data_IF_222000553256
#
_entry.id   IF_222000553256
#
_cell.length_a   1.000
_cell.length_b   1.000
_cell.length_c   1.000
_cell.angle_alpha   90.00
_cell.angle_beta   90.00
_cell.angle_gamma   90.00
#
_symmetry.space_group_name_H-M   'P 1'
#
loop_
_entity.id
_entity.type
_entity.pdbx_description
1 polymer ?
#
# COMPACT_ATOMS: atom_id res chain seq x y z
N UNK A 1 -19.86 -0.73 -7.68
CA UNK A 1 -19.15 -0.26 -6.13
C UNK A 1 -17.85 -0.23 -5.78
N UNK A 2 -17.31 0.43 -5.44
CA UNK A 2 -16.01 0.10 -4.71
C UNK A 2 -16.09 -1.25 -3.57
N UNK A 3 -14.91 -1.95 -3.83
CA UNK A 3 -14.57 -2.89 -2.86
C UNK A 3 -13.94 -2.92 -1.57
N UNK A 4 -13.90 -3.70 -0.48
CA UNK A 4 -13.80 -3.04 0.88
C UNK A 4 -12.44 -2.70 0.92
N UNK A 5 -11.37 -3.28 0.30
CA UNK A 5 -10.00 -3.04 -0.04
C UNK A 5 -9.73 -1.24 -0.66
N UNK A 6 -10.30 -0.91 -1.48
CA UNK A 6 -10.32 0.61 -1.97
C UNK A 6 -11.23 1.21 -0.75
N UNK A 7 -12.17 0.96 -0.32
CA UNK A 7 -12.48 1.86 0.56
C UNK A 7 -11.57 2.37 1.78
N UNK A 8 -10.78 0.78 1.91
CA UNK A 8 -9.67 1.13 2.93
C UNK A 8 -8.53 1.90 2.67
N UNK A 9 -8.34 2.03 1.45
CA UNK A 9 -7.61 3.06 0.94
C UNK A 9 -8.01 4.45 0.99
N UNK A 10 -8.86 4.75 0.56
CA UNK A 10 -9.88 5.75 0.65
C UNK A 10 -10.51 6.61 2.00
N UNK A 11 -10.49 5.69 2.72
CA UNK A 11 -10.70 6.19 4.22
C UNK A 11 -9.09 6.73 4.84
N UNK A 12 -7.84 6.31 4.28
CA UNK A 12 -6.99 6.97 5.19
C UNK A 12 -6.30 7.74 3.96
N UNK A 13 -7.56 8.61 3.06
CA UNK A 13 -6.67 9.57 2.60
C UNK A 13 -7.30 10.79 3.25
N UNK A 14 -7.10 11.82 3.57
CA UNK A 14 -6.83 13.10 4.33
C UNK A 14 -7.80 13.78 3.77
N UNK A 15 -9.07 14.23 4.61
CA UNK A 15 -9.71 15.42 4.52
C UNK A 15 -9.32 16.17 3.53
N UNK A 16 -9.98 16.78 1.94
CA UNK A 16 -9.67 18.02 1.53
C UNK A 16 -8.27 18.13 0.55
N UNK A 17 -7.30 17.09 0.65
CA UNK A 17 -6.00 16.85 0.37
C UNK A 17 -6.30 16.38 -1.25
N UNK A 18 -5.53 17.52 -2.42
CA UNK A 18 -5.68 17.18 -3.72
C UNK A 18 -5.01 15.93 -3.84
N UNK A 19 -5.50 15.05 -4.02
CA UNK A 19 -5.26 13.41 -3.95
C UNK A 19 -5.20 12.72 -6.22
N UNK A 20 -3.61 12.33 -6.22
CA UNK A 20 -3.50 11.17 -7.28
C UNK A 20 -3.54 10.20 -6.94
N UNK A 21 -4.76 8.82 -7.35
CA UNK A 21 -4.63 8.15 -7.88
C UNK A 21 -3.74 7.35 -9.16
N UNK A 22 -2.62 6.33 -8.77
CA UNK A 22 -1.46 6.15 -9.36
C UNK A 22 -1.54 4.70 -9.47
N UNK A 23 -1.87 4.20 -10.84
CA UNK A 23 -2.38 3.07 -10.99
C UNK A 23 -3.91 2.31 -11.24
N UNK A 24 -4.60 3.42 -11.82
CA UNK A 24 -6.22 3.88 -11.08
C UNK A 24 -7.01 3.08 -12.18
N UNK A 25 -6.62 2.13 -13.14
CA UNK A 25 -7.35 1.26 -13.95
C UNK A 25 -8.47 1.71 -14.62
N UNK A 26 -9.55 1.62 -13.85
CA UNK A 26 -10.77 1.76 -14.13
C UNK A 26 -11.42 3.32 -13.68
N UNK A 27 -10.54 4.07 -12.96
CA UNK A 27 -10.87 5.39 -12.08
C UNK A 27 -11.77 5.05 -10.91
N UNK A 28 -11.92 3.83 -10.44
CA UNK A 28 -13.24 3.16 -9.08
C UNK A 28 -12.69 4.24 -8.36
N UNK A 29 -11.52 4.23 -7.70
CA UNK A 29 -10.81 4.70 -6.05
C UNK A 29 -10.83 5.98 -6.51
N UNK A 30 -10.20 7.16 -7.65
CA UNK A 30 -10.78 8.56 -7.90
C UNK A 30 -11.96 9.14 -8.05
N UNK A 31 -12.95 8.14 -8.67
CA UNK A 31 -14.12 8.55 -9.06
C UNK A 31 -15.48 8.65 -7.20
N UNK A 32 -14.56 7.75 -6.56
CA UNK A 32 -14.89 7.82 -4.77
C UNK A 32 -14.72 8.85 -4.49
N UNK A 33 -13.33 8.95 -4.27
CA UNK A 33 -12.54 10.42 -3.46
C UNK A 33 -13.23 12.06 -4.22
N UNK A 34 -13.52 11.66 -5.33
CA UNK A 34 -14.15 12.83 -5.84
C UNK A 34 -15.87 13.05 -5.46
N UNK A 35 -16.47 12.48 -5.76
CA UNK A 35 -18.06 11.72 -5.29
C UNK A 35 -18.05 12.28 -3.82
N UNK A 36 -16.99 11.20 -2.94
CA UNK A 36 -17.78 11.65 -1.49
C UNK A 36 -17.28 12.99 -0.98
N UNK A 37 -16.66 13.89 -1.54
CA UNK A 37 -16.03 15.11 -1.41
C UNK A 37 -14.64 14.80 -0.16
N UNK A 38 -14.28 13.81 -0.65
CA UNK A 38 -12.57 12.73 0.54
C UNK A 38 -11.68 14.62 0.09
N UNK A 39 -11.50 14.47 -1.17
CA UNK A 39 -10.21 14.85 -1.63
C UNK A 39 -11.20 16.52 -2.81
N UNK A 40 -10.19 17.39 -2.55
CA UNK A 40 -9.89 18.78 -3.36
C UNK A 40 -10.33 18.49 -4.53
N UNK A 41 -9.07 18.00 -5.46
CA UNK A 41 -9.16 17.88 -6.56
C UNK A 41 -8.65 16.22 -7.10
N UNK A 42 -9.01 15.48 -7.78
CA UNK A 42 -7.92 13.97 -8.27
C UNK A 42 -7.78 14.00 -9.35
N UNK A 43 -7.13 13.43 -9.62
CA UNK A 43 -6.00 12.95 -10.61
C UNK A 43 -6.13 11.69 -10.95
N UNK A 44 -6.39 11.10 -12.15
CA UNK A 44 -6.26 9.51 -12.35
C UNK A 44 -5.35 9.18 -13.11
N UNK A 45 -4.08 8.30 -12.64
CA UNK A 45 -2.95 8.05 -13.63
C UNK A 45 -2.68 6.61 -14.01
N UNK A 46 -2.61 6.21 -14.79
CA UNK A 46 -2.06 5.12 -15.55
C UNK A 46 -0.74 4.95 -16.36
N UNK A 47 -0.30 4.14 -16.54
CA UNK A 47 0.92 3.83 -17.50
C UNK A 47 0.47 3.25 -18.60
N UNK A 48 -0.48 2.45 -19.30
CA UNK A 48 -1.01 1.85 -20.15
C UNK A 48 -2.19 2.25 -20.39
N UNK A 49 -2.50 3.06 -22.40
CA UNK A 49 -3.29 3.65 -22.74
C UNK A 49 -4.55 2.50 -22.28
N UNK A 50 -4.64 1.49 -22.71
CA UNK A 50 -5.86 0.80 -22.34
C UNK A 50 -6.77 1.19 -20.85
N UNK A 51 -5.76 0.71 -19.62
CA UNK A 51 -6.28 1.35 -18.31
C UNK A 51 -6.63 2.36 -18.59
N UNK A 52 -6.04 3.70 -19.00
CA UNK A 52 -6.12 4.87 -19.61
C UNK A 52 -7.73 5.42 -19.98
N UNK A 53 -7.70 4.20 -20.97
CA UNK A 53 -8.97 4.71 -21.98
C UNK A 53 -9.96 4.01 -21.19
N UNK A 54 -10.04 2.79 -19.78
CA UNK A 54 -11.35 2.69 -19.50
C UNK A 54 -11.79 3.33 -17.86
N UNK A 55 -10.68 3.63 -17.91
CA UNK A 55 -10.78 5.29 -17.18
C UNK A 55 -11.45 6.28 -17.63
N UNK A 56 -11.25 6.88 -18.57
CA UNK A 56 -11.77 8.25 -19.26
C UNK A 56 -13.21 7.59 -19.69
N UNK A 57 -13.81 6.36 -19.76
CA UNK A 57 -14.80 5.71 -20.81
C UNK A 57 -15.38 5.60 -18.79
N UNK A 58 -15.39 5.10 -17.94
CA UNK A 58 -15.75 5.08 -16.62
C UNK A 58 -16.35 6.47 -16.48
N UNK A 59 -15.16 7.42 -16.47
CA UNK A 59 -15.67 8.43 -15.84
C UNK A 59 -16.48 9.76 -16.67
N UNK A 60 -16.71 9.39 -18.04
CA UNK A 60 -17.46 10.25 -19.00
C UNK A 60 -18.99 9.25 -18.64
N UNK A 61 -19.22 8.35 -18.72
CA UNK A 61 -20.36 7.74 -17.90
C UNK A 61 -20.79 7.99 -16.60
N UNK A 62 -20.32 8.40 -15.81
CA UNK A 62 -20.73 9.29 -14.56
C UNK A 62 -20.80 10.77 -14.84
N UNK A 63 -20.26 11.63 -15.74
CA UNK A 63 -19.93 12.73 -16.21
C UNK A 63 -19.26 13.39 -15.24
N UNK A 64 -18.63 13.02 -14.96
CA UNK A 64 -17.28 12.84 -14.23
C UNK A 64 -15.57 13.56 -14.89
N UNK A 65 -15.69 13.14 -16.40
CA UNK A 65 -14.37 13.51 -17.48
C UNK A 65 -13.78 14.53 -17.17
N UNK A 66 -14.14 15.42 -16.84
CA UNK A 66 -14.21 17.33 -16.74
C UNK A 66 -13.69 17.49 -15.51
N UNK A 67 -13.88 16.79 -14.58
CA UNK A 67 -13.93 17.16 -13.20
C UNK A 67 -12.11 16.17 -12.80
N UNK A 68 -12.15 14.72 -13.32
CA UNK A 68 -11.04 13.78 -12.75
C UNK A 68 -10.06 13.84 -14.24
N UNK A 69 -9.40 14.54 -14.27
CA UNK A 69 -8.15 14.14 -15.49
C UNK A 69 -7.44 12.93 -15.31
N UNK A 70 -7.66 12.19 -16.35
CA UNK A 70 -7.15 11.01 -16.96
C UNK A 70 -6.02 11.17 -17.63
N UNK A 71 -4.42 10.61 -16.88
CA UNK A 71 -3.13 11.19 -17.29
C UNK A 71 -2.46 9.88 -17.87
N UNK A 72 -1.83 9.36 -19.00
CA UNK A 72 -1.03 7.97 -19.29
C UNK A 72 0.62 8.93 -18.75
N UNK A 73 1.10 7.17 -18.08
CA UNK A 73 2.41 7.84 -17.64
C UNK A 73 2.77 7.05 -17.18
N UNK A 74 4.18 6.71 -16.41
CA UNK A 74 4.67 5.63 -15.91
C UNK A 74 5.07 6.24 -14.13
N UNK A 75 3.83 5.70 -13.11
CA UNK A 75 3.82 6.29 -12.08
C UNK A 75 3.69 7.40 -11.74
N UNK A 76 4.69 8.48 -10.86
CA UNK A 76 5.05 9.44 -10.16
C UNK A 76 5.48 10.78 -11.36
N UNK A 77 5.65 9.92 -12.74
CA UNK A 77 6.13 10.77 -14.09
C UNK A 77 4.79 11.63 -14.48
N UNK A 78 3.98 11.11 -14.02
CA UNK A 78 2.44 11.72 -14.62
C UNK A 78 2.21 12.93 -13.76
N UNK A 79 3.05 12.78 -12.83
CA UNK A 79 2.40 14.44 -11.89
C UNK A 79 3.11 15.73 -12.04
N UNK A 80 3.27 16.38 -11.62
CA UNK A 80 3.99 17.39 -11.11
C UNK A 80 4.35 17.68 -9.87
N UNK A 81 5.92 18.22 -9.48
CA UNK A 81 6.21 18.43 -8.10
C UNK A 81 5.26 19.56 -7.37
N UNK A 82 4.19 19.13 -6.68
CA UNK A 82 3.59 20.02 -5.52
C UNK A 82 1.53 20.23 -6.71
N UNK A 83 1.81 19.34 -7.55
CA UNK A 83 0.88 19.28 -8.09
C UNK A 83 -0.62 18.80 -6.91
N UNK A 84 -0.23 17.54 -6.16
CA UNK A 84 -1.06 17.27 -5.45
C UNK A 84 -0.25 17.03 -4.14
N UNK A 85 -0.84 16.47 -3.14
CA UNK A 85 -0.41 16.62 -2.09
C UNK A 85 -0.02 14.92 -1.24
N UNK A 86 -1.49 14.01 -1.75
CA UNK A 86 -1.29 12.80 -1.44
C UNK A 86 -1.39 12.11 -2.63
N UNK A 87 -0.75 11.16 -2.74
CA UNK A 87 -0.71 9.74 -3.75
C UNK A 87 -1.03 8.37 -3.14
N UNK A 88 -2.51 7.69 -3.89
CA UNK A 88 -2.90 6.44 -3.63
C UNK A 88 -1.75 5.46 -4.31
N UNK A 89 -1.46 4.74 -4.17
CA UNK A 89 -1.21 3.31 -5.32
C UNK A 89 -1.48 2.06 -4.56
N UNK A 90 -2.39 1.28 -5.36
CA UNK A 90 -3.10 0.23 -4.98
C UNK A 90 -3.06 -0.72 -5.75
N UNK A 91 -2.80 -2.17 -5.01
CA UNK A 91 -2.61 -3.28 -6.02
C UNK A 91 -1.55 -3.67 -6.74
N UNK A 92 -0.17 -3.07 -6.42
CA UNK A 92 1.04 -3.22 -6.83
C UNK A 92 1.87 -4.06 -5.88
N UNK A 93 2.80 -4.82 -6.34
CA UNK A 93 3.70 -5.26 -5.16
C UNK A 93 4.71 -4.43 -4.85
N UNK A 94 4.86 -4.58 -3.54
CA UNK A 94 5.54 -3.44 -2.45
C UNK A 94 7.21 -3.24 -3.15
N UNK A 95 7.50 -3.87 -4.16
CA UNK A 95 8.95 -3.40 -4.49
C UNK A 95 8.84 -2.61 -5.99
N UNK A 96 7.52 -2.71 -6.30
CA UNK A 96 7.38 -1.92 -7.33
C UNK A 96 6.41 -0.77 -7.26
N UNK A 97 6.10 -0.40 -5.64
CA UNK A 97 5.48 0.72 -5.27
C UNK A 97 6.42 1.16 -4.28
N UNK A 98 7.96 1.02 -4.16
CA UNK A 98 8.83 1.39 -3.48
C UNK A 98 9.73 1.88 -4.79
N UNK A 99 9.80 1.66 -5.82
CA UNK A 99 9.96 1.71 -6.99
C UNK A 99 9.38 2.98 -7.55
N UNK A 100 8.12 2.97 -7.80
CA UNK A 100 7.46 4.18 -8.38
C UNK A 100 7.74 5.24 -7.33
N UNK A 101 7.83 5.17 -6.00
CA UNK A 101 7.88 6.55 -5.53
C UNK A 101 9.65 6.89 -5.57
N UNK A 102 10.57 5.87 -5.91
CA UNK A 102 11.97 6.40 -5.56
C UNK A 102 11.87 7.08 -7.26
N UNK A 103 11.25 6.84 -8.41
CA UNK A 103 11.13 7.45 -9.73
C UNK A 103 11.48 8.82 -10.16
N UNK A 104 10.94 9.98 -9.32
CA UNK A 104 10.45 11.02 -8.90
C UNK A 104 11.43 12.03 -7.47
N UNK A 105 12.24 11.21 -7.13
CA UNK A 105 12.19 12.03 -5.63
C UNK A 105 11.87 13.60 -5.76
N UNK A 106 11.74 14.30 -6.29
CA UNK A 106 11.29 15.65 -6.45
C UNK A 106 9.65 16.14 -5.97
N UNK A 107 8.50 14.84 -6.48
CA UNK A 107 7.17 14.71 -7.11
C UNK A 107 7.23 14.39 -5.32
N UNK A 108 7.99 13.02 -5.20
CA UNK A 108 8.00 12.58 -3.90
C UNK A 108 7.85 12.92 -2.91
N UNK A 109 9.32 13.83 -2.44
CA UNK A 109 9.85 14.90 -1.69
C UNK A 109 8.22 16.00 -1.61
N UNK A 110 7.57 16.59 -2.21
CA UNK A 110 6.55 17.38 -2.44
C UNK A 110 5.24 16.46 -1.53
N UNK A 111 5.28 15.27 -1.33
CA UNK A 111 3.98 15.04 -0.77
C UNK A 111 4.01 14.87 0.19
N UNK A 112 2.66 15.15 0.62
CA UNK A 112 1.99 15.40 2.36
C UNK A 112 1.77 13.69 3.22
N UNK A 113 1.06 13.20 2.36
CA UNK A 113 0.94 11.83 2.51
C UNK A 113 0.90 10.65 1.33
N UNK A 114 1.49 9.36 1.75
CA UNK A 114 1.04 8.26 0.55
C UNK A 114 0.21 7.19 1.21
N UNK A 115 -0.92 6.56 0.48
CA UNK A 115 -1.53 5.62 0.75
C UNK A 115 -1.61 4.39 0.13
N UNK A 116 -0.76 3.49 0.66
CA UNK A 116 -0.27 2.52 -0.46
C UNK A 116 -0.70 1.10 0.07
N UNK A 117 -1.55 -0.20 -0.87
CA UNK A 117 -1.75 -1.20 -0.88
C UNK A 117 -0.79 -2.07 -1.30
N UNK A 118 0.47 -2.82 -0.73
CA UNK A 118 0.91 -3.28 -1.85
C UNK A 118 0.24 -4.88 -1.66
N UNK A 119 0.31 -5.65 -2.55
CA UNK A 119 0.06 -7.02 -2.56
C UNK A 119 0.60 -8.23 -2.35
N UNK A 120 1.92 -7.94 -1.93
CA UNK A 120 2.90 -8.66 -1.46
C UNK A 120 4.10 -7.94 -0.71
N UNK A 121 5.13 -7.87 -0.03
CA UNK A 121 6.45 -7.76 0.14
C UNK A 121 6.38 -6.06 0.81
N UNK A 122 5.00 -6.42 1.45
CA UNK A 122 4.43 -4.98 2.79
C UNK A 122 5.83 -4.72 3.74
N UNK A 123 6.38 -5.63 4.29
CA UNK A 123 7.35 -5.86 5.40
C UNK A 123 9.32 -4.61 4.54
N UNK A 124 9.03 -5.12 2.93
CA UNK A 124 9.77 -3.89 2.45
C UNK A 124 9.83 -2.94 2.06
N UNK A 125 8.31 -2.76 2.02
CA UNK A 125 8.38 -1.16 1.88
C UNK A 125 7.87 -0.56 2.54
N UNK A 126 7.54 -0.82 3.80
CA UNK A 126 8.08 -0.20 5.11
C UNK A 126 8.78 0.25 5.42
N UNK A 127 9.60 -0.80 5.22
CA UNK A 127 11.50 -0.76 5.62
C UNK A 127 12.03 0.36 4.76
N UNK A 128 11.27 0.34 3.17
CA UNK A 128 12.59 1.47 2.58
C UNK A 128 11.08 2.78 2.84
N UNK A 129 9.92 2.76 3.27
CA UNK A 129 9.49 4.37 3.50
C UNK A 129 10.47 4.71 5.22
N UNK A 130 10.58 4.50 6.39
CA UNK A 130 11.62 4.62 7.13
C UNK A 130 12.75 5.07 6.82
N UNK A 131 13.36 4.37 5.79
CA UNK A 131 14.76 4.71 4.74
C UNK A 131 14.50 6.01 4.45
N UNK A 132 13.75 6.26 3.84
CA UNK A 132 13.47 7.58 2.96
C UNK A 132 12.99 8.71 3.94
N UNK A 133 13.05 9.16 4.75
CA UNK A 133 12.49 10.12 5.80
C UNK A 133 11.10 9.95 5.89
N UNK A 134 10.50 8.45 5.79
CA UNK A 134 8.65 8.80 6.27
C UNK A 134 8.41 7.83 7.03
N UNK A 135 7.55 8.25 7.66
CA UNK A 135 6.97 7.62 8.65
C UNK A 135 5.57 6.63 8.48
N UNK A 136 5.05 5.63 9.47
CA UNK A 136 3.54 5.22 8.83
C UNK A 136 3.15 5.83 9.84
N UNK A 137 2.04 6.05 9.86
CA UNK A 137 0.98 7.40 10.41
C UNK A 137 -0.09 5.82 10.88
N UNK A 138 -0.68 5.36 9.87
CA UNK A 138 -1.66 4.85 9.68
C UNK A 138 -1.61 3.19 9.32
N UNK A 139 -2.20 2.20 9.48
CA UNK A 139 -2.44 0.82 8.97
C UNK A 139 -4.13 0.80 8.99
N UNK A 140 -4.41 -0.35 7.91
CA UNK A 140 -5.70 -1.18 7.87
C UNK A 140 -5.50 -2.37 7.30
N UNK A 141 -6.45 -2.98 7.51
CA UNK A 141 -6.61 -4.43 7.08
C UNK A 141 -7.99 -4.62 6.33
N UNK A 142 -8.12 -5.04 5.05
CA UNK A 142 -9.52 -5.44 4.99
C UNK A 142 -9.18 -6.31 4.32
N UNK A 143 -10.74 -7.65 4.07
CA UNK A 143 -11.10 -8.55 3.62
C UNK A 143 -11.49 -8.30 2.18
N UNK A 144 -11.14 -8.88 1.22
CA UNK A 144 -12.20 -9.62 -0.11
C UNK A 144 -11.81 -10.91 -0.73
N UNK A 145 -12.70 -11.61 -0.64
CA UNK A 145 -13.18 -12.55 -1.17
C UNK A 145 -11.97 -13.66 -0.45
N UNK A 146 -12.27 -13.66 0.48
CA UNK A 146 -11.64 -14.22 1.50
C UNK A 146 -10.03 -14.09 1.94
N UNK A 147 -9.53 -12.90 1.37
CA UNK A 147 -7.89 -12.59 1.39
C UNK A 147 -8.11 -11.51 2.25
N UNK A 148 -7.24 -11.34 2.58
CA UNK A 148 -6.51 -10.08 3.83
C UNK A 148 -5.62 -9.10 2.87
N UNK A 149 -5.66 -7.90 2.82
CA UNK A 149 -5.05 -6.95 2.48
C UNK A 149 -4.62 -6.08 3.48
N UNK A 150 -3.37 -5.26 2.92
CA UNK A 150 -2.57 -4.15 4.19
C UNK A 150 -2.84 -3.11 3.19
N UNK A 151 -3.35 -1.83 3.95
CA UNK A 151 -3.44 -0.39 3.45
C UNK A 151 -2.51 0.28 4.88
N UNK A 152 -1.48 0.91 3.99
CA UNK A 152 -0.32 1.72 4.81
C UNK A 152 -0.76 3.43 4.45
N UNK A 153 -0.68 4.37 5.37
CA UNK A 153 -0.43 5.68 5.24
C UNK A 153 0.26 6.11 6.02
N UNK A 154 1.62 6.74 5.33
CA UNK A 154 2.88 7.21 5.52
C UNK A 154 2.75 8.87 5.24
N UNK A 155 3.19 9.64 5.95
CA UNK A 155 4.19 11.24 5.72
C UNK A 155 5.28 11.29 6.07
N UNK A 156 5.59 12.40 5.24
CA UNK A 156 7.29 12.63 6.07
C UNK A 156 7.41 13.07 7.38
N UNK A 157 9.13 12.39 7.68
CA UNK A 157 9.48 12.59 9.15
C UNK A 157 10.02 11.24 9.45
N UNK A 158 11.48 11.70 9.75
CA UNK A 158 12.05 10.29 9.98
C UNK A 158 12.03 10.10 11.70
N UNK A 159 11.47 8.86 11.52
CA UNK A 159 11.39 7.75 12.70
C UNK A 159 12.02 6.92 12.81
N UNK A 160 12.33 6.08 14.00
CA UNK A 160 13.12 5.29 14.54
C UNK A 160 12.97 3.72 13.49
N UNK A 161 13.57 3.05 12.94
CA UNK A 161 13.04 2.17 12.25
C UNK A 161 12.90 0.62 13.31
N UNK A 162 11.54 0.43 13.15
CA UNK A 162 10.78 -0.60 14.05
C UNK A 162 11.71 -1.62 13.83
N UNK A 163 11.26 -2.58 14.90
CA UNK A 163 11.81 -3.92 14.89
C UNK A 163 11.44 -4.87 14.15
N UNK A 164 12.40 -5.71 13.26
CA UNK A 164 11.90 -6.41 11.93
C UNK A 164 10.60 -7.26 12.07
N UNK A 165 10.40 -7.45 13.14
CA UNK A 165 8.99 -8.44 13.24
C UNK A 165 7.84 -7.28 13.01
N UNK A 166 7.52 -6.06 13.95
CA UNK A 166 6.74 -5.19 13.30
C UNK A 166 6.90 -4.84 12.34
N UNK A 167 7.91 -5.02 11.35
CA UNK A 167 7.30 -4.41 9.71
C UNK A 167 6.88 -5.50 9.08
N UNK A 168 6.99 -6.75 9.40
CA UNK A 168 6.17 -8.02 8.94
C UNK A 168 5.08 -8.21 9.40
N UNK A 169 4.70 -7.26 10.30
CA UNK A 169 2.55 -7.42 10.60
C UNK A 169 1.81 -5.84 10.55
N UNK A 170 2.95 -4.80 10.09
CA UNK A 170 2.97 -3.70 10.45
C UNK A 170 2.49 -2.92 12.33
N UNK A 171 3.52 -2.03 12.31
CA UNK A 171 3.60 -1.27 13.51
C UNK A 171 2.21 -1.39 14.10
N UNK A 172 1.45 0.06 13.69
CA UNK A 172 0.24 0.38 13.78
C UNK A 172 -0.55 -0.31 14.00
N UNK A 173 -0.85 -1.46 13.13
CA UNK A 173 -1.66 -2.89 13.40
C UNK A 173 -1.54 -3.74 14.46
N UNK A 174 -0.22 -3.71 15.21
CA UNK A 174 0.34 -4.03 16.02
C UNK A 174 -0.25 -3.51 17.55
N UNK A 175 0.10 -2.17 17.55
CA UNK A 175 -0.27 -1.44 18.24
C UNK A 175 -2.27 -1.24 18.66
N UNK A 176 -2.76 -1.20 17.85
CA UNK A 176 -4.13 -1.01 17.51
C UNK A 176 -5.03 -2.40 17.35
N UNK A 177 -4.27 -3.50 17.50
CA UNK A 177 -5.13 -4.51 16.93
C UNK A 177 -6.44 -4.54 16.33
N UNK A 178 -6.57 -3.79 15.21
CA UNK A 178 -8.03 -4.24 14.93
C UNK A 178 -8.60 -5.51 14.51
N UNK A 179 -9.76 -6.15 14.29
CA UNK A 179 -10.48 -7.36 14.21
C UNK A 179 -9.71 -7.90 13.54
N UNK A 180 -9.38 -7.55 12.28
CA UNK A 180 -8.79 -9.15 11.76
C UNK A 180 -7.18 -8.89 11.97
N UNK A 181 -6.35 -8.43 12.68
CA UNK A 181 -5.06 -8.32 13.31
C UNK A 181 -4.53 -10.34 13.65
N UNK A 182 -5.29 -10.64 14.49
CA UNK A 182 -5.29 -11.95 15.01
C UNK A 182 -4.99 -12.85 13.85
N UNK A 183 -5.65 -13.20 12.41
CA UNK A 183 -5.48 -13.69 11.60
C UNK A 183 -4.84 -13.48 10.69
N UNK A 184 -4.29 -11.62 10.24
CA UNK A 184 -3.52 -11.60 9.77
C UNK A 184 -1.73 -12.03 10.60
N UNK A 185 -1.88 -11.82 11.66
CA UNK A 185 -0.40 -12.54 12.37
C UNK A 185 -0.82 -13.92 12.17
N UNK A 186 -1.39 -14.18 12.22
CA UNK A 186 -1.23 -16.52 11.77
C UNK A 186 -1.17 -16.46 10.48
N UNK A 187 -1.18 -15.72 9.32
CA UNK A 187 -1.52 -15.90 7.87
C UNK A 187 0.21 -15.99 7.75
N UNK A 188 0.96 -15.09 8.72
CA UNK A 188 2.12 -14.51 8.50
C UNK A 188 2.77 -16.00 8.67
N UNK A 189 2.59 -16.15 10.29
CA UNK A 189 3.21 -17.43 11.18
C UNK A 189 3.00 -18.70 9.69
N UNK A 190 1.86 -18.88 8.85
CA UNK A 190 1.32 -20.14 8.46
C UNK A 190 2.00 -20.24 7.20
N UNK A 191 2.52 -18.43 6.63
CA UNK A 191 3.60 -18.11 5.36
C UNK A 191 4.82 -19.25 5.78
N UNK A 192 5.43 -18.09 6.93
CA UNK A 192 7.22 -18.68 7.08
C UNK A 192 6.93 -20.32 7.84
N UNK A 193 5.79 -20.70 8.31
CA UNK A 193 5.74 -22.52 8.52
C UNK A 193 6.05 -22.96 7.37
N UNK A 194 5.61 -22.62 6.50
CA UNK A 194 5.51 -23.40 4.82
C UNK A 194 6.63 -23.60 4.23
N UNK A 195 7.89 -22.27 4.53
CA UNK A 195 8.79 -22.09 4.19
C UNK A 195 9.81 -22.89 4.87
N UNK A 196 9.92 -22.85 6.24
CA UNK A 196 10.57 -23.62 7.41
C UNK A 196 10.58 -25.43 7.09
N UNK A 197 9.23 -25.71 6.81
CA UNK A 197 8.62 -27.10 5.88
C UNK A 197 9.54 -27.15 4.80
N UNK A 198 9.50 -26.32 3.84
CA UNK A 198 10.24 -26.70 2.64
C UNK A 198 12.11 -26.91 2.42
N UNK A 199 12.35 -26.03 3.49
CA UNK A 199 13.52 -26.00 3.93
C UNK A 199 14.34 -27.18 4.84
N UNK A 200 13.21 -27.60 5.12
CA UNK A 200 13.84 -29.20 6.35
C UNK A 200 13.66 -30.25 5.59
N UNK A 201 12.99 -30.23 4.32
CA UNK A 201 12.55 -31.00 3.62
C UNK A 201 13.69 -31.13 2.06
N UNK A 202 14.30 -30.30 2.34
CA UNK A 202 15.45 -30.04 0.87
C UNK A 202 16.68 -30.88 1.25
N UNK A 203 17.29 -31.75 0.06
CA UNK A 203 18.32 -32.71 0.11
C UNK A 203 19.74 -31.69 0.91
N UNK A 204 19.53 -30.16 0.96
CA UNK A 204 20.95 -29.66 1.23
C UNK A 204 20.35 -28.55 2.22
N UNK A 205 19.96 -28.84 3.71
CA UNK A 205 19.26 -28.02 4.36
C UNK A 205 20.12 -27.27 5.01
N UNK A 206 19.79 -25.81 4.71
CA UNK A 206 20.67 -24.29 5.06
C UNK A 206 20.06 -24.41 6.73
N UNK A 207 21.16 -25.05 7.42
CA UNK A 207 20.98 -24.81 9.08
C UNK A 207 20.39 -23.38 9.43
N UNK A 208 21.21 -22.22 8.69
CA UNK A 208 21.43 -20.96 9.36
C UNK A 208 19.82 -20.34 8.81
N UNK A 209 19.79 -20.62 7.75
CA UNK A 209 18.26 -20.36 7.39
C UNK A 209 16.98 -20.58 7.91
N UNK A 210 17.07 -21.99 8.13
CA UNK A 210 15.90 -22.67 9.52
C UNK A 210 16.07 -22.08 10.49
N UNK A 211 17.57 -21.57 11.06
CA UNK A 211 17.55 -21.25 12.79
C UNK A 211 16.11 -19.41 12.86
N UNK A 212 16.65 -18.69 11.52
CA UNK A 212 16.26 -17.46 11.18
C UNK A 212 15.07 -17.59 11.20
N UNK A 213 14.25 -18.62 9.74
CA UNK A 213 12.95 -18.46 10.08
C UNK A 213 12.37 -19.07 11.35
N UNK A 214 12.72 -19.84 12.14
CA UNK A 214 12.16 -20.52 13.42
C UNK A 214 12.31 -19.82 14.66
N UNK A 215 13.17 -18.79 14.46
CA UNK A 215 13.35 -17.37 15.51
C UNK A 215 12.29 -16.42 15.44
N UNK A 216 11.92 -16.34 13.68
CA UNK A 216 10.68 -15.33 13.01
C UNK A 216 9.44 -15.81 13.34
N UNK A 217 9.30 -17.05 13.47
CA UNK A 217 7.93 -17.81 13.95
C UNK A 217 7.55 -17.22 15.37
N UNK A 218 9.06 -17.43 16.09
CA UNK A 218 8.70 -17.29 18.04
C UNK A 218 8.00 -15.77 18.14
N UNK A 219 8.90 -15.25 17.48
CA UNK A 219 8.78 -13.27 17.40
C UNK A 219 7.03 -13.29 17.08
N UNK A 220 6.30 -13.59 15.88
CA UNK A 220 5.63 -13.35 15.64
C UNK A 220 4.65 -14.18 16.48
N UNK A 221 4.80 -14.93 16.82
CA UNK A 221 3.50 -15.99 17.99
C UNK A 221 3.68 -14.68 19.57
N UNK A 222 5.10 -14.19 19.60
CA UNK A 222 4.75 -13.46 20.39
C UNK A 222 4.10 -11.87 20.71
N UNK A 223 3.44 -11.69 19.47
CA UNK A 223 2.71 -9.75 19.12
C UNK A 223 1.68 -11.05 18.60
N UNK A 224 0.51 -12.02 18.74
CA UNK A 224 -0.41 -12.53 18.48
C UNK A 224 -1.34 -12.16 19.32
N UNK A 225 -1.36 -12.32 20.77
CA UNK A 225 -2.22 -11.28 21.81
C UNK A 225 -1.64 -9.94 22.73
#
# INVERSE_FOLDING_TARGET
>A
MLDDRLKAVASLVPEGMSTADVGSDHAYLAMYLYTEGKASKVIATDKNEGPCDAARATLKAAGLLDNIPVRCGDGLLALEKGEVECVCIAGMGGELIAHILDAVPEVFRSLKRVVLQPMNDSPLLRAWLYKNGWHIVDERLAEVDDRLYEIIAAEPGAEAMPEPVLLEIGPVLCSNKPELYTRHVEERIAKYQRILDGLRRSGHPDIERIRQIGAKIKELEGKQW
#
